data_IF_784046440842
#
_entry.id   IF_784046440842
#
_cell.length_a   1.000
_cell.length_b   1.000
_cell.length_c   1.000
_cell.angle_alpha   90.00
_cell.angle_beta   90.00
_cell.angle_gamma   90.00
#
_symmetry.space_group_name_H-M   'P 1'
#
loop_
_entity.id
_entity.type
_entity.pdbx_description
1 polymer ?
#
# COMPACT_ATOMS: atom_id res chain seq x y z
N UNK A 1 50.34 12.18 12.93
CA UNK A 1 49.90 12.09 11.24
C UNK A 1 49.88 10.78 10.90
N UNK A 2 48.93 10.16 10.93
CA UNK A 2 48.39 9.44 10.62
C UNK A 2 47.44 9.17 9.51
N UNK A 3 46.61 9.00 8.41
CA UNK A 3 45.22 8.62 8.22
C UNK A 3 44.55 7.59 7.69
N UNK A 4 43.72 7.59 8.61
CA UNK A 4 42.94 6.16 8.17
C UNK A 4 41.86 6.47 7.55
N UNK A 5 41.40 6.14 6.23
CA UNK A 5 40.62 6.03 5.32
C UNK A 5 39.76 5.14 5.83
N UNK A 6 38.30 5.03 6.35
CA UNK A 6 37.33 4.58 6.46
C UNK A 6 36.26 4.11 5.07
N UNK A 7 36.07 3.50 4.50
CA UNK A 7 34.87 3.35 3.35
C UNK A 7 34.20 2.82 4.33
N UNK A 8 33.20 3.68 4.21
CA UNK A 8 31.55 3.55 4.26
C UNK A 8 30.60 2.69 3.41
N UNK A 9 30.44 1.35 3.07
CA UNK A 9 29.55 0.59 2.60
C UNK A 9 28.32 1.03 2.93
N UNK A 10 27.76 2.20 2.20
CA UNK A 10 26.06 2.64 2.88
C UNK A 10 25.40 1.68 1.71
N UNK A 11 24.84 0.61 2.43
CA UNK A 11 23.99 0.38 1.42
C UNK A 11 22.75 0.67 1.34
N UNK A 12 21.74 1.57 0.32
CA UNK A 12 20.88 2.11 0.03
C UNK A 12 19.50 1.07 0.46
N UNK A 13 19.21 1.08 1.75
CA UNK A 13 17.75 0.48 2.62
C UNK A 13 16.86 1.62 1.11
N UNK A 14 15.91 0.67 0.49
CA UNK A 14 14.97 1.66 0.19
C UNK A 14 13.76 1.62 1.16
N UNK A 15 13.37 2.86 0.99
CA UNK A 15 12.67 3.25 2.91
C UNK A 15 11.26 3.06 2.02
N UNK A 16 10.48 2.21 2.81
CA UNK A 16 9.20 2.53 2.58
C UNK A 16 8.88 4.07 3.60
N UNK A 17 7.84 4.87 3.10
CA UNK A 17 7.42 5.95 4.10
C UNK A 17 6.05 5.23 4.87
N UNK A 18 6.17 5.27 6.26
CA UNK A 18 5.13 5.01 6.88
C UNK A 18 4.38 5.68 7.66
N UNK A 19 3.65 6.75 7.41
CA UNK A 19 2.85 7.51 8.15
C UNK A 19 1.85 7.08 8.77
N UNK A 20 2.12 7.02 10.34
CA UNK A 20 1.57 6.94 11.60
C UNK A 20 2.50 6.18 12.41
N UNK A 21 1.39 5.76 13.89
CA UNK A 21 2.07 5.73 15.02
C UNK A 21 3.47 4.76 14.61
N UNK A 22 3.98 5.12 15.92
CA UNK A 22 5.74 4.41 16.06
C UNK A 22 5.44 2.63 16.43
N UNK A 23 6.17 1.81 15.62
CA UNK A 23 6.19 0.67 15.78
C UNK A 23 6.78 -0.01 17.09
N UNK A 24 5.83 -0.46 17.97
CA UNK A 24 6.73 -1.78 19.04
C UNK A 24 7.43 -3.06 18.00
N UNK A 25 8.05 -2.96 18.28
CA UNK A 25 9.04 -4.05 17.98
C UNK A 25 9.17 -5.35 18.80
N UNK A 26 8.12 -6.17 18.39
CA UNK A 26 8.16 -7.69 18.68
C UNK A 26 7.25 -8.07 19.93
N UNK A 27 6.08 -8.44 20.34
CA UNK A 27 5.68 -9.64 20.83
C UNK A 27 4.63 -10.82 19.14
N UNK A 28 5.45 -11.72 19.89
CA UNK A 28 4.78 -13.01 19.46
C UNK A 28 3.33 -12.93 19.69
N UNK A 29 2.47 -13.05 19.13
CA UNK A 29 1.14 -13.62 19.19
C UNK A 29 0.56 -14.94 19.99
N UNK A 30 0.76 -14.43 21.46
CA UNK A 30 0.27 -15.69 22.51
C UNK A 30 -1.47 -15.59 22.21
N UNK A 31 -1.68 -16.73 21.97
CA UNK A 31 -3.09 -17.07 22.43
C UNK A 31 -4.04 -16.36 22.96
N UNK A 32 -4.92 -15.44 22.62
CA UNK A 32 -6.15 -15.10 22.85
C UNK A 32 -6.47 -13.87 22.31
N UNK A 33 -6.23 -13.01 21.78
CA UNK A 33 -6.89 -11.92 21.12
C UNK A 33 -8.44 -12.20 20.00
N UNK A 34 -8.64 -11.38 19.80
CA UNK A 34 -10.32 -11.40 18.87
C UNK A 34 -9.94 -11.40 17.86
N UNK A 35 -10.65 -12.14 17.43
CA UNK A 35 -10.92 -12.53 15.81
C UNK A 35 -11.48 -11.42 14.91
N UNK A 36 -10.66 -10.64 14.16
CA UNK A 36 -11.25 -9.49 13.55
C UNK A 36 -12.21 -9.82 12.14
N UNK A 37 -13.10 -8.93 11.77
CA UNK A 37 -13.01 -9.64 10.58
C UNK A 37 -12.95 -8.71 9.70
N UNK A 38 -12.14 -8.81 8.45
CA UNK A 38 -10.80 -7.36 7.67
C UNK A 38 -11.63 -7.60 6.69
N UNK A 39 -12.03 -6.31 5.46
CA UNK A 39 -12.62 -6.33 3.74
C UNK A 39 -11.38 -5.64 3.82
N UNK A 40 -11.04 -6.42 2.83
CA UNK A 40 -9.51 -5.78 1.51
C UNK A 40 -10.38 -5.96 0.31
N UNK A 41 -10.04 -4.33 -0.12
CA UNK A 41 -10.67 -3.63 -1.55
C UNK A 41 -9.35 -3.52 -2.31
N UNK A 42 -9.49 -3.91 -3.53
CA UNK A 42 -8.06 -3.19 -4.40
C UNK A 42 -8.82 -2.77 -5.79
N UNK A 43 -8.28 -1.79 -6.28
CA UNK A 43 -8.19 -1.08 -7.62
C UNK A 43 -6.51 -1.07 -7.92
N UNK A 44 -6.94 -2.11 -9.56
CA UNK A 44 -5.66 -2.34 -10.11
C UNK A 44 -6.09 -1.98 -11.73
N UNK A 45 -4.92 -1.43 -12.25
CA UNK A 45 -4.90 -1.43 -13.51
C UNK A 45 -4.16 -2.99 -14.29
N UNK A 46 -2.60 -2.83 -13.69
CA UNK A 46 -1.99 -3.66 -14.26
C UNK A 46 -1.62 -4.99 -13.85
N UNK A 47 -2.42 -5.28 -12.83
CA UNK A 47 -2.34 -6.75 -11.49
C UNK A 47 -1.59 -6.45 -10.39
N UNK A 48 -0.52 -5.76 -10.61
CA UNK A 48 0.30 -5.83 -9.16
C UNK A 48 -0.69 -5.47 -7.89
N UNK A 49 -1.53 -4.17 -7.63
CA UNK A 49 -2.00 -4.46 -6.82
C UNK A 49 -3.06 -5.48 -6.32
N UNK A 50 -3.42 -6.15 -7.05
CA UNK A 50 -4.15 -7.67 -7.14
C UNK A 50 -3.12 -8.43 -6.25
N UNK A 51 -1.78 -8.62 -6.62
CA UNK A 51 -1.06 -9.46 -6.15
C UNK A 51 -0.92 -9.08 -4.29
N UNK A 52 -0.91 -7.88 -4.38
CA UNK A 52 -0.44 -6.91 -3.01
C UNK A 52 -1.81 -7.49 -2.29
N UNK A 53 -2.55 -7.19 -2.85
CA UNK A 53 -4.02 -7.74 -1.91
C UNK A 53 -4.18 -9.50 -1.52
N UNK A 54 -4.08 -9.85 -2.52
CA UNK A 54 -3.93 -11.62 -2.28
C UNK A 54 -2.99 -12.24 -1.37
N UNK A 55 -1.53 -11.36 -1.46
CA UNK A 55 -0.67 -11.49 -0.46
C UNK A 55 -1.19 -10.96 1.02
N UNK A 56 -1.68 -10.06 0.85
CA UNK A 56 -2.29 -9.23 2.42
C UNK A 56 -3.42 -9.98 2.76
N UNK A 57 -4.37 -10.65 2.24
CA UNK A 57 -5.22 -11.20 2.59
C UNK A 57 -4.70 -12.84 2.99
N UNK A 58 -3.96 -13.46 2.68
CA UNK A 58 -3.50 -14.03 2.67
C UNK A 58 -2.21 -14.21 4.59
N UNK A 59 -1.61 -13.34 4.28
CA UNK A 59 -1.23 -12.76 5.56
C UNK A 59 -2.02 -12.83 6.49
N UNK A 60 -2.91 -11.57 7.02
CA UNK A 60 -3.95 -11.54 7.56
C UNK A 60 -4.48 -13.12 7.72
N UNK A 61 -4.82 -13.75 7.15
CA UNK A 61 -5.33 -15.04 7.29
C UNK A 61 -4.81 -15.68 8.18
N UNK A 62 -3.78 -16.09 7.74
CA UNK A 62 -1.92 -16.65 8.82
C UNK A 62 -2.02 -16.10 9.44
N UNK A 63 -2.40 -14.97 10.42
CA UNK A 63 -2.50 -14.46 11.56
C UNK A 63 -3.78 -14.78 12.46
N UNK A 64 -4.58 -15.23 11.91
CA UNK A 64 -5.81 -15.74 12.55
C UNK A 64 -6.91 -15.08 12.77
N UNK A 65 -7.00 -14.27 11.57
CA UNK A 65 -8.14 -12.99 10.97
C UNK A 65 -9.05 -13.72 10.23
N UNK A 66 -10.16 -13.08 10.02
CA UNK A 66 -11.39 -13.66 8.91
C UNK A 66 -11.25 -12.40 8.16
N UNK A 67 -10.84 -12.73 6.45
CA UNK A 67 -10.70 -11.79 5.61
C UNK A 67 -11.56 -12.08 4.45
N UNK A 68 -12.51 -10.96 3.75
CA UNK A 68 -12.68 -10.82 3.18
C UNK A 68 -12.37 -10.01 1.37
N UNK A 69 -11.87 -10.14 0.39
CA UNK A 69 -11.21 -9.59 -0.59
C UNK A 69 -12.28 -9.99 -1.64
N UNK A 70 -12.22 -8.06 -2.23
CA UNK A 70 -13.29 -7.47 -3.17
C UNK A 70 -12.17 -6.56 -4.04
N UNK A 71 -12.54 -6.87 -5.41
CA UNK A 71 -12.38 -6.23 -6.82
C UNK A 71 -13.10 -5.08 -7.03
N UNK A 72 -12.67 -3.82 -6.98
CA UNK A 72 -13.59 -2.77 -6.73
C UNK A 72 -14.13 -2.29 -8.26
N UNK A 73 -13.36 -3.11 -9.24
CA UNK A 73 -14.16 -3.04 -10.65
C UNK A 73 -15.40 -3.94 -10.56
N UNK A 74 -15.54 -5.10 -9.74
CA UNK A 74 -17.22 -5.72 -10.03
C UNK A 74 -17.71 -5.43 -8.46
N UNK A 75 -17.68 -4.71 -7.80
CA UNK A 75 -18.67 -3.97 -6.55
C UNK A 75 -19.33 -4.24 -6.78
N UNK A 76 -20.36 -4.98 -6.99
CA UNK A 76 -22.09 -4.54 -6.57
C UNK A 76 -22.67 -4.11 -5.26
N UNK A 77 -22.81 -2.75 -5.41
CA UNK A 77 -23.61 -1.92 -4.16
C UNK A 77 -22.98 -2.70 -2.18
N UNK A 78 -22.73 -1.62 -1.79
CA UNK A 78 -21.96 -1.81 -0.67
C UNK A 78 -22.72 -2.33 0.39
N UNK A 79 -23.34 -2.73 0.36
CA UNK A 79 -24.38 -3.93 1.56
C UNK A 79 -23.30 -4.53 2.43
N UNK A 80 -23.78 -4.62 3.92
CA UNK A 80 -23.15 -5.13 4.66
C UNK A 80 -21.55 -5.21 5.30
N UNK A 81 -21.19 -4.07 5.03
CA UNK A 81 -20.16 -3.17 5.33
C UNK A 81 -19.99 -3.06 6.59
N UNK A 82 -20.89 -2.91 7.09
CA UNK A 82 -21.26 -2.72 8.67
C UNK A 82 -20.41 -3.58 9.17
N UNK A 83 -20.75 -4.99 8.79
CA UNK A 83 -20.38 -6.30 9.60
C UNK A 83 -18.59 -6.45 9.61
N UNK A 84 -18.31 -5.93 8.85
CA UNK A 84 -16.50 -5.70 9.11
C UNK A 84 -15.96 -5.06 9.91
N UNK A 85 -14.83 -5.01 11.02
CA UNK A 85 -14.27 -4.46 12.05
C UNK A 85 -13.45 -3.41 11.72
N UNK A 86 -12.58 -3.82 10.29
CA UNK A 86 -11.65 -3.29 9.71
C UNK A 86 -11.38 -3.32 8.38
N UNK A 87 -10.75 -2.41 7.48
CA UNK A 87 -10.67 -2.10 6.25
C UNK A 87 -9.44 -1.89 5.80
N UNK A 88 -8.60 -2.75 4.80
CA UNK A 88 -7.72 -2.27 4.41
C UNK A 88 -7.90 -2.28 2.41
N UNK A 89 -7.90 -0.76 2.22
CA UNK A 89 -8.11 -0.43 0.40
C UNK A 89 -6.80 -0.34 0.22
N UNK A 90 -6.76 -1.47 -0.94
CA UNK A 90 -5.19 -0.83 -1.46
C UNK A 90 -5.68 -0.60 -3.40
N UNK A 91 -4.90 0.60 -4.07
CA UNK A 91 -4.81 1.27 -5.34
C UNK A 91 -3.66 1.48 -5.93
N UNK A 92 -4.00 1.14 -6.95
CA UNK A 92 -2.41 1.61 -7.88
C UNK A 92 -2.93 3.30 -8.58
N UNK A 93 -1.85 3.62 -8.41
CA UNK A 93 -1.87 5.31 -9.42
C UNK A 93 -1.91 5.03 -10.66
N UNK A 94 -2.66 5.73 -11.53
CA UNK A 94 -2.48 5.55 -13.02
C UNK A 94 -2.78 7.44 -12.91
N UNK A 95 -1.52 7.92 -13.96
CA UNK A 95 -1.66 8.75 -14.60
C UNK A 95 -2.14 10.09 -13.47
N UNK A 96 -1.04 9.84 -12.37
CA UNK A 96 -1.65 10.79 -11.22
C UNK A 96 -2.91 10.58 -10.11
N UNK A 97 -3.68 9.58 -10.98
CA UNK A 97 -5.01 8.89 -9.54
C UNK A 97 -4.34 8.13 -9.24
N UNK A 98 -5.45 7.95 -8.42
CA UNK A 98 -5.98 6.01 -8.00
C UNK A 98 -6.95 6.07 -9.05
N UNK A 99 -7.83 4.76 -9.47
CA UNK A 99 -8.73 3.90 -9.76
C UNK A 99 -9.60 4.84 -9.56
N UNK A 100 -10.95 5.46 -10.15
CA UNK A 100 -11.84 6.11 -10.10
C UNK A 100 -13.01 5.18 -9.22
N UNK A 101 -13.15 3.43 -9.78
CA UNK A 101 -13.92 2.73 -8.53
C UNK A 101 -13.76 2.68 -7.43
N UNK A 102 -12.47 2.95 -7.35
CA UNK A 102 -12.03 2.87 -5.26
C UNK A 102 -12.24 4.40 -4.91
N UNK A 103 -11.98 5.40 -5.51
CA UNK A 103 -12.25 6.80 -5.32
C UNK A 103 -13.70 7.08 -5.26
N UNK A 104 -14.70 6.25 -6.30
CA UNK A 104 -16.19 6.64 -6.28
C UNK A 104 -16.46 5.77 -4.69
N UNK A 105 -16.13 4.56 -4.36
CA UNK A 105 -15.98 3.65 -3.13
C UNK A 105 -15.77 4.57 -1.74
N UNK A 106 -15.00 4.85 -2.21
CA UNK A 106 -13.66 5.82 -0.91
C UNK A 106 -15.05 6.68 -0.18
N UNK A 107 -15.34 7.72 -1.40
CA UNK A 107 -16.28 8.77 -1.08
C UNK A 107 -17.51 8.38 -1.01
N UNK A 108 -18.61 7.15 -1.19
CA UNK A 108 -19.54 6.71 -0.87
C UNK A 108 -19.49 6.50 0.79
N UNK A 109 -18.36 5.38 1.16
CA UNK A 109 -18.71 5.19 2.55
C UNK A 109 -17.29 5.77 3.03
N UNK A 110 -16.90 7.06 2.92
CA UNK A 110 -16.07 7.63 3.56
C UNK A 110 -16.32 7.94 5.44
N UNK A 111 -18.10 7.77 5.67
CA UNK A 111 -18.19 7.85 6.82
C UNK A 111 -18.16 6.64 7.70
N UNK A 112 -18.55 5.83 7.10
CA UNK A 112 -18.25 4.34 7.65
C UNK A 112 -16.24 4.27 8.01
N UNK A 113 -15.99 4.29 6.86
CA UNK A 113 -14.17 4.14 6.56
C UNK A 113 -13.60 4.90 7.87
N UNK A 114 -14.27 5.81 8.02
CA UNK A 114 -13.63 6.92 9.59
C UNK A 114 -13.54 6.94 10.74
N UNK A 115 -14.66 5.96 10.80
CA UNK A 115 -15.59 5.40 12.21
C UNK A 115 -14.52 4.34 12.05
N UNK A 116 -14.22 3.22 11.86
CA UNK A 116 -13.63 1.78 11.73
C UNK A 116 -11.79 2.08 11.37
N UNK A 117 -11.37 1.09 11.96
CA UNK A 117 -9.77 0.88 11.75
C UNK A 117 -9.32 0.79 10.14
N UNK A 118 -8.98 1.78 9.84
CA UNK A 118 -9.01 1.89 8.11
C UNK A 118 -7.34 2.18 7.49
N UNK A 119 -6.85 1.20 6.49
CA UNK A 119 -5.62 1.24 5.93
C UNK A 119 -5.49 1.74 4.68
N UNK A 120 -4.83 2.53 4.42
CA UNK A 120 -4.53 2.73 2.79
C UNK A 120 -3.41 2.26 2.10
N UNK A 121 -3.11 1.12 1.23
CA UNK A 121 -2.15 1.34 0.37
C UNK A 121 -2.39 1.86 -1.30
N UNK A 122 -1.14 2.64 -1.14
CA UNK A 122 -1.30 3.84 -2.17
C UNK A 122 0.41 2.90 -3.04
N UNK A 123 -0.14 2.43 -4.04
CA UNK A 123 0.49 1.45 -5.24
C UNK A 123 1.12 2.14 -5.95
N UNK A 124 2.25 2.83 -6.17
CA UNK A 124 2.69 3.66 -7.82
C UNK A 124 4.41 3.29 -7.67
N UNK A 125 5.26 3.85 -9.36
CA UNK A 125 6.32 3.81 -9.43
C UNK A 125 6.89 4.78 -8.63
N UNK A 126 6.34 5.88 -8.49
CA UNK A 126 6.98 7.15 -7.60
C UNK A 126 7.47 6.69 -6.28
N UNK A 127 6.47 5.93 -5.58
CA UNK A 127 7.00 5.58 -3.99
C UNK A 127 8.45 4.81 -3.93
N UNK A 128 9.49 4.64 -5.31
CA UNK A 128 10.35 3.64 -5.00
C UNK A 128 11.47 4.57 -5.53
N UNK A 129 11.13 5.83 -5.84
CA UNK A 129 12.28 7.09 -6.36
C UNK A 129 12.48 7.52 -5.58
N UNK A 130 13.91 8.02 -5.00
CA UNK A 130 14.21 8.93 -4.11
C UNK A 130 13.76 10.06 -4.06
N UNK A 131 13.45 10.57 -4.99
CA UNK A 131 12.98 11.93 -5.15
C UNK A 131 11.31 11.70 -4.90
N UNK A 132 10.87 10.53 -5.32
CA UNK A 132 9.24 10.30 -5.91
C UNK A 132 8.63 9.93 -4.53
N UNK A 133 8.80 9.83 -3.42
CA UNK A 133 8.00 9.95 -2.17
C UNK A 133 7.08 11.39 -1.87
N UNK A 134 8.12 12.46 -1.91
CA UNK A 134 7.11 13.91 -2.06
C UNK A 134 5.67 13.31 -3.10
N UNK A 135 5.80 12.99 -4.01
CA UNK A 135 5.09 12.89 -5.19
C UNK A 135 4.43 11.85 -5.14
N UNK A 136 4.49 10.48 -5.03
CA UNK A 136 3.65 9.53 -4.06
C UNK A 136 2.66 9.91 -3.13
N UNK A 137 3.34 10.85 -2.03
CA UNK A 137 2.62 11.47 -0.97
C UNK A 137 1.48 12.61 -1.53
N UNK A 138 1.75 12.90 -2.46
CA UNK A 138 0.42 14.04 -3.11
C UNK A 138 -0.21 13.23 -3.69
N UNK A 139 -0.43 12.30 -4.09
CA UNK A 139 -1.74 11.08 -4.78
C UNK A 139 -2.24 11.04 -3.80
N UNK A 140 -1.59 10.59 -2.59
CA UNK A 140 -2.59 10.15 -1.12
C UNK A 140 -3.13 11.42 -0.82
N UNK A 141 -2.29 12.45 -0.84
CA UNK A 141 -2.84 13.61 -0.27
C UNK A 141 -4.73 13.85 -0.97
N UNK A 142 -4.01 14.06 -2.51
CA UNK A 142 -5.16 14.60 -3.21
C UNK A 142 -6.25 13.47 -3.00
N UNK A 143 -6.06 11.80 -3.01
CA UNK A 143 -7.13 11.12 -3.44
C UNK A 143 -8.03 11.54 -1.78
N UNK A 144 -7.47 11.37 -0.70
CA UNK A 144 -7.98 12.18 1.05
C UNK A 144 -8.68 13.08 0.49
N UNK A 145 -8.28 14.62 -0.18
CA UNK A 145 -9.25 15.65 0.17
C UNK A 145 -9.86 15.27 -0.89
N UNK A 146 -10.41 14.10 -2.01
CA UNK A 146 -11.27 14.29 -2.72
C UNK A 146 -12.28 13.37 -2.27
N UNK A 147 -12.19 12.31 -1.71
CA UNK A 147 -12.81 11.58 -1.00
C UNK A 147 -13.59 11.39 0.96
N UNK A 148 -12.64 12.07 1.33
CA UNK A 148 -13.29 12.77 2.75
C UNK A 148 -12.77 11.65 3.48
N UNK A 149 -12.11 10.75 3.02
CA UNK A 149 -11.83 9.56 3.83
C UNK A 149 -10.67 9.99 4.85
N UNK A 150 -9.87 9.64 5.71
CA UNK A 150 -8.74 9.86 6.75
C UNK A 150 -9.11 8.39 6.81
N UNK A 151 -7.87 7.38 6.64
CA UNK A 151 -7.18 6.22 6.62
C UNK A 151 -6.14 6.47 8.18
N UNK A 152 -6.72 5.50 8.86
CA UNK A 152 -5.85 5.43 10.17
C UNK A 152 -4.17 5.13 10.16
N UNK A 153 -4.03 4.87 9.10
CA UNK A 153 -2.50 4.68 8.40
C UNK A 153 -2.62 4.46 6.82
N UNK A 154 -1.32 4.54 6.62
CA UNK A 154 -1.21 4.82 5.03
C UNK A 154 0.61 4.23 4.90
N UNK A 155 0.17 3.32 3.89
CA UNK A 155 1.50 2.77 2.98
C UNK A 155 1.59 3.43 1.70
N UNK A 156 2.50 3.80 1.50
CA UNK A 156 3.08 4.16 0.07
C UNK A 156 4.45 2.83 -0.41
N UNK A 157 3.38 2.01 -1.20
CA UNK A 157 4.34 1.25 -1.92
C UNK A 157 4.68 1.04 -3.41
N UNK A 158 6.00 0.00 -4.15
CA UNK A 158 6.17 0.30 -5.12
C UNK A 158 5.65 -1.06 -5.85
N UNK A 159 5.19 -0.48 -7.11
CA UNK A 159 4.25 -1.39 -7.54
C UNK A 159 5.09 -2.41 -8.57
N UNK A 160 4.72 -2.48 -9.84
CA UNK A 160 5.32 -3.15 -10.80
C UNK A 160 5.67 -2.82 -12.14
N UNK A 161 6.70 -2.42 -13.02
CA UNK A 161 6.73 -2.35 -14.67
C UNK A 161 6.65 -3.15 -15.21
N UNK A 162 5.74 -3.02 -15.85
CA UNK A 162 5.04 -4.35 -16.75
C UNK A 162 5.57 -3.60 -18.14
N UNK A 163 6.25 -4.06 -19.11
CA UNK A 163 6.63 -3.60 -20.79
C UNK A 163 5.63 -4.35 -21.36
N UNK A 164 4.12 -3.83 -21.62
CA UNK A 164 3.03 -4.01 -22.33
C UNK A 164 2.76 -2.82 -23.25
N UNK A 165 2.42 -3.24 -24.24
CA UNK A 165 2.28 -2.21 -25.72
C UNK A 165 1.55 -1.14 -25.49
N UNK A 166 1.33 -0.35 -24.23
CA UNK A 166 1.00 0.85 -23.80
C UNK A 166 1.94 2.22 -24.01
N UNK A 167 1.64 3.64 -24.51
CA UNK A 167 2.66 4.29 -25.09
C UNK A 167 2.42 5.05 -23.51
N UNK A 168 1.71 5.04 -22.54
CA UNK A 168 1.94 5.63 -21.73
C UNK A 168 2.96 5.00 -20.41
N UNK A 169 3.35 3.95 -20.53
CA UNK A 169 4.33 3.39 -20.21
C UNK A 169 5.59 4.02 -20.28
N UNK A 170 5.52 4.05 -21.64
CA UNK A 170 7.35 4.68 -22.28
C UNK A 170 7.66 5.96 -21.36
N UNK A 171 6.42 6.96 -21.42
CA UNK A 171 6.55 8.31 -20.00
C UNK A 171 7.75 7.65 -18.91
N UNK A 172 6.52 6.85 -18.34
CA UNK A 172 7.05 6.46 -16.70
C UNK A 172 8.28 5.75 -17.09
N UNK A 173 8.69 4.60 -18.07
CA UNK A 173 10.23 4.16 -18.31
C UNK A 173 11.43 5.73 -18.03
N UNK A 174 10.84 6.41 -19.36
CA UNK A 174 12.11 7.02 -19.31
C UNK A 174 12.26 8.01 -18.22
N UNK A 175 11.17 8.47 -17.64
CA UNK A 175 11.46 9.24 -16.23
C UNK A 175 12.13 7.88 -15.29
N UNK A 176 11.46 7.02 -15.06
CA UNK A 176 12.80 5.94 -14.10
C UNK A 176 14.08 6.00 -14.54
N UNK A 177 14.18 5.69 -15.88
CA UNK A 177 15.78 5.39 -16.07
C UNK A 177 16.82 6.44 -16.69
N UNK A 178 15.74 7.50 -16.70
CA UNK A 178 16.42 9.07 -16.91
C UNK A 178 16.76 9.61 -15.42
N UNK A 179 16.08 8.80 -14.00
CA UNK A 179 16.32 9.71 -12.61
C UNK A 179 17.67 8.57 -12.33
N UNK A 180 17.45 7.02 -12.26
CA UNK A 180 18.36 6.38 -12.30
C UNK A 180 19.46 6.04 -13.20
N UNK A 181 20.39 7.96 -12.75
CA UNK A 181 21.50 7.48 -13.84
C UNK A 181 22.41 6.08 -13.69
N UNK A 182 22.56 5.81 -15.12
CA UNK A 182 23.85 4.73 -15.28
C UNK A 182 22.96 3.12 -15.71
N UNK A 183 22.93 3.37 -16.89
CA UNK A 183 22.90 2.20 -17.88
C UNK A 183 22.28 1.45 -18.33
N UNK A 184 21.63 1.41 -19.37
CA UNK A 184 20.95 0.62 -20.63
C UNK A 184 19.80 -0.11 -20.52
N UNK A 185 19.11 0.57 -20.95
CA UNK A 185 17.93 0.68 -21.55
C UNK A 185 17.58 -1.06 -22.31
N UNK A 186 18.78 -1.20 -22.44
CA UNK A 186 18.87 -2.83 -22.98
C UNK A 186 17.87 -4.14 -22.73
N UNK A 187 17.50 -4.44 -21.66
CA UNK A 187 16.33 -5.41 -21.86
C UNK A 187 15.08 -4.33 -20.92
N UNK A 188 14.22 -4.19 -21.67
CA UNK A 188 13.05 -3.75 -21.60
C UNK A 188 12.32 -5.14 -20.82
N UNK A 189 12.30 -5.53 -19.38
CA UNK A 189 11.51 -7.13 -18.87
C UNK A 189 10.63 -6.48 -17.52
N UNK A 190 9.72 -6.90 -17.11
CA UNK A 190 8.82 -6.73 -15.84
C UNK A 190 9.55 -6.90 -15.00
N UNK A 191 9.83 -5.61 -14.22
CA UNK A 191 10.51 -5.38 -13.11
C UNK A 191 9.25 -5.49 -11.69
N UNK A 192 9.28 -5.82 -10.56
CA UNK A 192 8.64 -5.58 -9.35
C UNK A 192 9.63 -4.97 -8.18
N UNK A 193 8.82 -3.62 -7.64
CA UNK A 193 9.67 -3.09 -6.79
C UNK A 193 8.65 -3.39 -5.62
N UNK A 194 7.82 -4.05 -5.48
CA UNK A 194 7.53 -4.04 -3.76
C UNK A 194 8.14 -4.76 -2.52
N UNK A 195 8.20 -3.94 -2.13
CA UNK A 195 9.14 -4.11 -0.19
C UNK A 195 7.82 -4.90 -0.17
N UNK A 196 7.90 -6.51 0.38
CA UNK A 196 6.90 -7.29 0.86
C UNK A 196 7.44 -7.12 2.65
N UNK A 197 8.56 -6.91 2.73
CA UNK A 197 9.07 -6.70 4.28
C UNK A 197 8.15 -5.36 5.01
N UNK A 198 8.09 -4.62 3.98
CA UNK A 198 7.70 -3.22 4.97
C UNK A 198 6.31 -3.68 4.76
N UNK A 199 5.28 -4.32 3.11
CA UNK A 199 3.70 -4.83 3.63
C UNK A 199 3.16 -5.41 4.63
N UNK A 200 4.83 -6.40 5.37
CA UNK A 200 4.38 -7.03 6.42
C UNK A 200 4.29 -6.54 7.77
N UNK A 201 4.93 -5.64 7.71
CA UNK A 201 5.03 -4.86 8.27
C UNK A 201 3.95 -3.95 8.95
N UNK A 202 3.74 -3.10 7.97
CA UNK A 202 2.12 -2.50 8.08
C UNK A 202 0.67 -3.10 8.28
N UNK A 203 0.87 -4.35 7.88
CA UNK A 203 -0.45 -5.12 7.99
C UNK A 203 -0.62 -5.84 9.11
N UNK A 204 0.81 -5.81 10.08
CA UNK A 204 0.51 -6.45 11.15
C UNK A 204 0.67 -5.43 11.85
N UNK A 205 1.11 -4.32 11.72
CA UNK A 205 0.70 -3.26 12.86
C UNK A 205 -0.87 -2.53 12.50
N UNK A 206 -1.15 -2.62 11.53
CA UNK A 206 -2.71 -2.50 11.43
C UNK A 206 -3.81 -3.28 12.28
N UNK A 207 -3.48 -4.88 11.99
CA UNK A 207 -4.08 -5.93 12.77
C UNK A 207 -3.78 -5.49 13.77
N UNK A 208 -2.88 -5.59 14.62
CA UNK A 208 -2.61 -4.87 16.02
C UNK A 208 -3.33 -3.26 16.10
N UNK A 209 -4.39 -2.58 16.19
CA UNK A 209 -4.68 -1.06 16.10
C UNK A 209 -6.05 -2.00 16.04
N UNK A 210 -6.41 -2.99 15.24
CA UNK A 210 -7.88 -3.37 14.99
C UNK A 210 -8.02 -4.09 16.21
N UNK A 211 -7.46 -5.09 16.50
CA UNK A 211 -8.08 -5.87 17.80
C UNK A 211 -7.90 -4.90 19.08
N UNK A 212 -6.88 -4.09 19.25
CA UNK A 212 -7.08 -2.96 20.73
C UNK A 212 -8.38 -2.17 20.39
N UNK A 213 -8.75 -1.44 19.13
CA UNK A 213 -9.74 -0.74 19.42
C UNK A 213 -11.29 -1.42 19.72
N UNK A 214 -11.83 -2.89 19.55
CA UNK A 214 -12.40 -3.95 19.59
C UNK A 214 -12.76 -4.25 21.45
N UNK A 215 -11.64 -3.91 21.91
CA UNK A 215 -11.30 -4.14 22.95
C UNK A 215 -11.84 -3.04 24.26
N UNK A 216 -12.66 -1.97 23.40
CA UNK A 216 -12.62 -0.87 24.38
C UNK A 216 -14.37 0.01 23.66
N UNK A 217 -15.02 -0.74 22.76
CA UNK A 217 -16.00 -0.59 22.84
C UNK A 217 -17.02 -0.93 23.29
#
# INVERSE_FOLDING_TARGET
>A
MVFLKGLSRTGNLMRASIVGLPVSLGKKFGASGDVVNVLIIYGTTEGQTRKIAEWTARHVRESGHVVELRDSAVLASGSGLETFDAFIIAASVHQACHQDTITNFATAHHKLLNTKPSAFISVSLSAVLEEGGREAQEYVDGFVSVTGWQPSMTLLLGGALRFTEYDYFQEQIVKFVVMKRGGAARTARDREFTDWNALAGFVDGFVETAVYRDERE
#
